data_IF_843489488951
#
_entry.id   IF_843489488951
#
_cell.length_a   1.000
_cell.length_b   1.000
_cell.length_c   1.000
_cell.angle_alpha   90.00
_cell.angle_beta   90.00
_cell.angle_gamma   90.00
#
_symmetry.space_group_name_H-M   'P 1'
#
loop_
_entity.id
_entity.type
_entity.pdbx_description
1 polymer ?
#
# COMPACT_ATOMS: atom_id res chain seq x y z
N UNK A 1 2.21 20.88 9.26
CA UNK A 1 1.18 20.04 9.46
C UNK A 1 1.54 18.71 8.67
N UNK A 2 2.11 17.86 8.83
CA UNK A 2 2.24 16.82 8.21
C UNK A 2 1.83 16.16 7.22
N UNK A 3 1.76 16.20 5.96
CA UNK A 3 0.57 15.31 4.95
C UNK A 3 1.35 14.20 4.23
N UNK A 4 0.85 12.98 4.83
CA UNK A 4 0.95 11.97 4.09
C UNK A 4 -0.48 11.56 3.28
N UNK A 5 -0.13 11.48 2.16
CA UNK A 5 -1.50 11.04 0.91
C UNK A 5 -1.05 9.22 1.01
N UNK A 6 -2.27 8.85 1.37
CA UNK A 6 -2.45 6.85 0.88
C UNK A 6 -3.75 7.13 -0.11
N UNK A 7 -2.92 6.19 -1.32
CA UNK A 7 -4.11 5.66 -2.51
C UNK A 7 -4.22 4.29 -1.70
N UNK A 8 -4.96 3.89 -1.47
CA UNK A 8 -5.01 2.27 -0.76
C UNK A 8 -5.82 1.35 -2.19
N UNK A 9 -5.32 0.90 -2.64
CA UNK A 9 -5.72 -0.04 -4.19
C UNK A 9 -5.51 -1.12 -3.90
N UNK A 10 -5.54 -1.99 -4.61
CA UNK A 10 -5.37 -3.38 -5.16
C UNK A 10 -4.57 -3.60 -5.99
N UNK A 11 -4.17 -5.13 -6.30
CA UNK A 11 -3.08 -5.96 -7.77
C UNK A 11 -4.05 -5.43 -8.70
N UNK A 12 -3.44 -4.68 -9.66
CA UNK A 12 -4.40 -4.91 -11.02
C UNK A 12 -5.26 -3.51 -11.56
N UNK A 13 -5.67 -2.62 -10.32
CA UNK A 13 -6.94 -2.10 -10.49
C UNK A 13 -6.27 -0.35 -10.98
N UNK A 14 -5.35 -1.06 -11.76
CA UNK A 14 -4.67 0.84 -12.91
C UNK A 14 -3.75 2.10 -11.77
N UNK A 15 -3.87 1.52 -10.69
CA UNK A 15 -2.88 2.13 -9.68
C UNK A 15 -1.73 3.01 -10.20
N UNK A 16 -0.81 2.01 -10.58
CA UNK A 16 0.15 2.74 -11.28
C UNK A 16 0.22 3.85 -12.36
N UNK A 17 -1.14 3.91 -12.92
CA UNK A 17 -1.30 4.70 -14.05
C UNK A 17 -1.81 6.03 -12.95
N UNK A 18 -2.33 5.73 -12.21
CA UNK A 18 -2.81 7.11 -11.06
C UNK A 18 -1.94 7.45 -9.97
N UNK A 19 -0.65 6.39 -10.17
CA UNK A 19 0.44 7.38 -9.09
C UNK A 19 1.64 7.95 -10.42
N UNK A 20 1.45 7.31 -11.29
CA UNK A 20 2.79 8.61 -12.43
C UNK A 20 1.65 9.44 -12.56
N UNK A 21 0.34 9.81 -12.75
CA UNK A 21 -0.11 11.07 -13.03
C UNK A 21 0.35 11.94 -11.51
N UNK A 22 0.00 11.06 -10.38
CA UNK A 22 0.89 11.98 -8.88
C UNK A 22 1.83 12.93 -9.14
N UNK A 23 3.03 11.60 -9.65
CA UNK A 23 4.37 12.11 -9.87
C UNK A 23 4.50 13.51 -10.78
N UNK A 24 3.66 13.26 -11.64
CA UNK A 24 3.84 14.31 -12.82
C UNK A 24 3.54 15.97 -11.88
N UNK A 25 2.73 15.93 -11.35
CA UNK A 25 2.66 17.46 -10.37
C UNK A 25 3.65 17.59 -9.77
N UNK A 26 4.93 17.04 -9.70
CA UNK A 26 6.06 17.66 -9.27
C UNK A 26 6.06 18.22 -7.67
N UNK A 27 4.91 18.28 -6.76
CA UNK A 27 4.68 19.02 -5.48
C UNK A 27 4.62 17.98 -4.70
N UNK A 28 4.76 16.93 -4.83
CA UNK A 28 5.11 15.49 -3.80
C UNK A 28 5.71 14.59 -3.87
N UNK A 29 6.51 14.05 -2.92
CA UNK A 29 7.40 12.90 -3.04
C UNK A 29 6.57 11.63 -2.95
N UNK A 30 6.47 10.83 -4.26
CA UNK A 30 5.87 9.92 -4.37
C UNK A 30 6.59 8.59 -4.29
N UNK A 31 5.87 7.68 -3.94
CA UNK A 31 6.64 6.18 -3.24
C UNK A 31 5.33 5.31 -3.86
N UNK A 32 5.94 4.15 -3.98
CA UNK A 32 5.60 3.06 -4.94
C UNK A 32 5.57 1.84 -4.26
N UNK A 33 4.23 1.93 -3.63
CA UNK A 33 4.10 0.31 -2.53
C UNK A 33 5.12 0.00 -1.62
N UNK A 34 5.23 1.04 -0.67
CA UNK A 34 6.76 1.40 -0.33
C UNK A 34 6.22 -0.03 0.86
N UNK A 35 5.49 -0.04 1.73
CA UNK A 35 4.93 -1.58 2.59
C UNK A 35 4.79 -2.82 1.71
N UNK A 36 5.18 -3.04 0.59
CA UNK A 36 5.13 -4.14 -0.44
C UNK A 36 6.06 -4.89 -0.48
N UNK A 37 7.05 -3.91 -0.78
CA UNK A 37 8.74 -4.29 -0.44
C UNK A 37 9.19 -5.32 0.80
N UNK A 38 8.56 -4.27 1.67
CA UNK A 38 8.94 -5.18 2.92
C UNK A 38 8.00 -6.71 3.21
N UNK A 39 7.15 -6.58 2.53
CA UNK A 39 5.97 -7.56 2.90
C UNK A 39 6.18 -8.75 2.13
N UNK A 40 6.88 -8.60 1.26
CA UNK A 40 7.43 -9.58 -0.41
C UNK A 40 9.05 -9.82 -0.07
N UNK A 41 9.90 -9.15 0.33
CA UNK A 41 11.37 -8.83 0.43
C UNK A 41 12.08 -8.63 1.27
N UNK A 42 11.17 -8.12 2.53
CA UNK A 42 11.74 -7.65 3.97
C UNK A 42 12.92 -9.01 4.75
N UNK A 43 13.42 -8.37 5.51
CA UNK A 43 14.12 -9.30 6.43
C UNK A 43 12.95 -10.48 7.09
N UNK A 44 12.11 -10.25 7.36
CA UNK A 44 10.89 -11.39 7.60
C UNK A 44 10.26 -10.92 7.34
N UNK A 45 9.68 -11.86 5.81
CA UNK A 45 8.92 -11.35 4.55
C UNK A 45 7.57 -12.10 5.26
N UNK A 46 6.40 -11.65 5.22
CA UNK A 46 5.27 -11.95 5.22
C UNK A 46 4.49 -13.21 4.29
N UNK A 47 5.03 -12.71 3.16
CA UNK A 47 4.63 -13.36 1.96
C UNK A 47 5.72 -13.58 1.08
N UNK A 48 6.59 -14.53 1.49
CA UNK A 48 7.97 -14.22 0.63
C UNK A 48 7.11 -14.56 -1.14
N UNK A 49 7.77 -13.22 -1.90
CA UNK A 49 7.80 -13.83 -3.65
C UNK A 49 9.53 -14.05 -3.87
N UNK A 50 10.04 -14.48 -4.53
CA UNK A 50 11.56 -14.57 -5.07
C UNK A 50 11.77 -14.49 -6.48
N UNK A 51 12.05 -13.76 -7.21
CA UNK A 51 12.65 -14.17 -8.08
C UNK A 51 13.78 -15.26 -8.04
N UNK A 52 14.70 -16.40 -9.20
CA UNK A 52 16.04 -16.70 -8.65
C UNK A 52 16.85 -15.50 -8.66
N UNK A 53 17.65 -16.06 -7.73
CA UNK A 53 18.63 -15.35 -7.20
C UNK A 53 18.07 -14.25 -6.14
N UNK A 54 17.11 -13.48 -6.16
CA UNK A 54 16.62 -12.47 -4.99
C UNK A 54 16.37 -13.28 -3.44
N UNK A 55 17.00 -12.06 -2.57
CA UNK A 55 17.19 -12.57 -1.27
C UNK A 55 16.47 -11.77 -0.39
N UNK A 56 16.13 -11.82 0.77
CA UNK A 56 15.36 -10.61 1.91
C UNK A 56 16.45 -9.55 2.10
N UNK A 57 16.17 -8.56 1.94
CA UNK A 57 16.77 -6.72 2.13
C UNK A 57 17.00 -6.84 4.28
N UNK A 58 17.99 -7.51 4.46
CA UNK A 58 18.49 -7.19 5.97
C UNK A 58 18.22 -5.94 6.43
N UNK A 59 17.34 -5.41 7.26
CA UNK A 59 17.10 -4.53 8.14
C UNK A 59 15.35 -3.87 7.51
N UNK A 60 15.27 -3.92 6.06
CA UNK A 60 13.72 -3.40 5.57
C UNK A 60 12.58 -4.30 6.45
N UNK A 61 11.93 -3.52 6.80
CA UNK A 61 10.68 -4.04 7.70
C UNK A 61 9.68 -2.97 7.43
N UNK A 62 8.40 -3.45 8.15
CA UNK A 62 7.22 -2.22 8.02
C UNK A 62 7.55 -1.34 8.96
N UNK A 63 8.23 -1.52 10.29
CA UNK A 63 8.44 -0.19 10.65
C UNK A 63 10.05 0.59 9.97
N UNK A 64 10.73 0.01 9.61
CA UNK A 64 11.67 0.67 8.98
C UNK A 64 10.94 1.58 8.01
N UNK A 65 10.39 1.23 7.43
CA UNK A 65 9.73 1.73 5.80
C UNK A 65 9.13 2.81 6.37
N UNK A 66 8.04 2.40 7.33
CA UNK A 66 7.29 3.67 8.01
C UNK A 66 8.06 4.71 8.64
N UNK A 67 9.16 4.79 8.81
CA UNK A 67 10.35 5.93 9.74
C UNK A 67 10.97 6.10 8.62
N UNK A 68 11.01 5.68 7.27
CA UNK A 68 11.60 6.30 6.32
C UNK A 68 10.32 7.51 5.65
N UNK A 69 9.02 6.83 5.01
CA UNK A 69 7.76 7.86 5.01
C UNK A 69 7.61 9.06 6.28
N UNK A 70 8.05 8.81 7.14
CA UNK A 70 8.13 9.84 8.32
C UNK A 70 8.67 10.84 8.23
N UNK A 71 9.99 10.17 7.51
CA UNK A 71 11.31 11.39 7.67
C UNK A 71 11.15 11.70 6.53
N UNK A 72 10.63 11.62 5.04
CA UNK A 72 10.06 12.09 3.67
C UNK A 72 8.77 13.20 4.10
N UNK A 73 8.18 12.81 5.02
CA UNK A 73 6.92 13.97 5.57
C UNK A 73 7.51 14.98 6.35
N UNK A 74 8.59 14.77 6.88
CA UNK A 74 9.09 16.10 7.34
C UNK A 74 9.50 17.34 6.23
N UNK A 75 9.99 16.79 5.39
CA UNK A 75 10.59 17.90 4.52
C UNK A 75 9.58 18.15 3.23
N UNK A 76 8.40 17.81 3.52
CA UNK A 76 7.54 18.25 2.28
C UNK A 76 6.17 16.67 2.33
N UNK A 77 5.06 17.20 1.91
CA UNK A 77 4.12 16.38 1.31
C UNK A 77 4.60 14.78 0.64
N UNK A 78 4.14 13.82 1.35
CA UNK A 78 4.16 12.30 0.55
C UNK A 78 2.67 11.98 0.32
N UNK A 79 3.22 11.42 -1.09
CA UNK A 79 1.87 10.37 -1.48
C UNK A 79 2.61 9.38 -1.55
N UNK A 80 1.76 8.34 -0.99
CA UNK A 80 1.75 6.59 -1.40
C UNK A 80 0.89 6.10 -2.29
N UNK A 81 1.47 5.28 -2.51
CA UNK A 81 0.40 4.19 -3.59
C UNK A 81 0.88 2.61 -3.00
N UNK A 82 -0.16 2.34 -1.84
CA UNK A 82 0.04 1.29 -1.59
C UNK A 82 -1.22 0.29 -1.60
N UNK A 83 -1.22 -1.34 -1.35
CA UNK A 83 -2.03 -2.17 -0.54
C UNK A 83 -2.53 -2.58 0.55
N UNK A 84 -4.12 -2.50 1.29
CA UNK A 84 -4.29 -2.87 2.58
C UNK A 84 -3.48 -4.09 3.03
N UNK A 85 -3.58 -5.07 2.27
CA UNK A 85 -3.30 -6.06 2.98
C UNK A 85 -1.82 -6.36 3.63
N UNK A 86 -0.72 -5.40 2.80
CA UNK A 86 0.45 -5.45 3.15
C UNK A 86 0.76 -5.36 4.43
N UNK A 87 -0.22 -4.43 5.42
CA UNK A 87 -0.27 -3.78 6.74
C UNK A 87 -1.57 -3.86 7.32
N UNK A 88 -2.35 -4.72 7.25
CA UNK A 88 -3.22 -5.06 7.77
C UNK A 88 -3.01 -5.30 9.41
N UNK A 89 -1.74 -5.93 10.02
CA UNK A 89 -1.48 -6.65 11.12
C UNK A 89 -1.20 -4.86 12.29
N UNK A 90 -0.89 -3.86 11.10
CA UNK A 90 -0.37 -2.70 11.72
C UNK A 90 -1.15 -1.56 12.28
N UNK A 91 -2.44 -2.01 11.86
CA UNK A 91 -3.79 -0.66 11.97
C UNK A 91 -4.16 -0.32 12.99
N UNK A 92 -3.81 0.83 14.02
CA UNK A 92 -4.25 1.60 14.83
C UNK A 92 -4.93 2.11 14.62
N UNK A 93 -5.58 3.22 15.62
CA UNK A 93 -6.18 4.48 15.02
C UNK A 93 -4.97 5.47 15.00
N UNK A 94 -3.96 5.07 15.68
CA UNK A 94 -2.88 6.37 16.09
C UNK A 94 -1.89 6.09 14.47
N UNK A 95 -1.84 4.60 14.16
CA UNK A 95 -1.19 4.73 12.97
C UNK A 95 -2.14 5.12 11.89
N UNK A 96 -3.28 4.79 11.42
CA UNK A 96 -4.34 5.41 9.97
C UNK A 96 -4.84 7.35 10.42
N UNK A 97 -4.52 7.61 11.54
CA UNK A 97 -4.65 8.84 12.04
C UNK A 97 -3.42 9.76 11.21
N UNK A 98 -2.74 8.86 10.78
CA UNK A 98 -1.28 9.84 10.01
C UNK A 98 -1.71 9.90 8.93
N UNK A 99 -2.29 9.52 7.88
CA UNK A 99 -2.34 9.50 6.67
C UNK A 99 -3.76 10.25 6.22
N UNK A 100 -4.05 10.83 5.18
CA UNK A 100 -5.36 11.82 4.53
C UNK A 100 -5.72 10.17 3.58
N UNK A 101 -6.80 9.81 3.58
CA UNK A 101 -6.40 8.21 3.01
C UNK A 101 -7.49 8.51 1.80
N UNK A 102 -7.26 7.81 0.47
CA UNK A 102 -8.25 7.72 -0.64
C UNK A 102 -8.11 6.23 -1.01
N UNK A 103 -9.25 6.11 -1.79
CA UNK A 103 -9.46 4.55 -2.13
C UNK A 103 -9.49 4.40 -3.79
N UNK A 104 -8.97 3.57 -4.29
CA UNK A 104 -9.09 3.34 -5.67
C UNK A 104 -9.89 1.81 -6.09
N UNK A 105 -10.76 1.78 -6.61
CA UNK A 105 -11.71 0.71 -6.88
C UNK A 105 -11.85 0.33 -7.92
N UNK A 106 -11.78 -0.61 -8.77
CA UNK A 106 -11.77 -1.29 -10.35
C UNK A 106 -12.68 -2.43 -10.20
N UNK A 107 -13.39 -2.56 -11.19
CA UNK A 107 -14.14 -3.90 -11.69
C UNK A 107 -13.45 -5.24 -11.15
N UNK A 108 -13.93 -5.97 -10.29
CA UNK A 108 -13.09 -6.97 -9.65
C UNK A 108 -13.31 -8.45 -10.59
N UNK A 109 -14.00 -8.17 -12.14
CA UNK A 109 -13.65 -9.55 -12.56
C UNK A 109 -12.72 -8.67 -13.85
N UNK A 110 -12.66 -7.79 -14.18
CA UNK A 110 -11.34 -7.04 -14.69
C UNK A 110 -9.80 -7.48 -14.31
N UNK A 111 -9.87 -7.00 -12.69
CA UNK A 111 -9.35 -6.78 -12.01
C UNK A 111 -8.63 -8.57 -12.12
N UNK A 112 -9.55 -9.53 -11.55
CA UNK A 112 -8.99 -10.44 -11.32
C UNK A 112 -8.69 -11.28 -12.59
N UNK A 113 -9.45 -11.05 -13.86
CA UNK A 113 -8.88 -11.45 -15.08
C UNK A 113 -7.73 -10.94 -15.69
N UNK A 114 -7.00 -10.06 -15.54
CA UNK A 114 -5.77 -8.96 -15.31
C UNK A 114 -5.07 -9.83 -14.20
N UNK A 115 -5.26 -9.53 -13.31
CA UNK A 115 -4.16 -10.82 -12.62
C UNK A 115 -4.00 -12.13 -12.70
N UNK A 116 -4.63 -12.90 -13.07
CA UNK A 116 -4.61 -14.47 -13.60
C UNK A 116 -3.95 -14.39 -14.70
N UNK A 117 -3.96 -13.08 -16.14
CA UNK A 117 -3.12 -13.40 -16.93
C UNK A 117 -1.62 -13.09 -16.68
N UNK A 118 -1.45 -12.18 -15.63
CA UNK A 118 -0.04 -11.97 -15.29
C UNK A 118 0.43 -12.84 -14.45
N UNK A 119 0.19 -13.46 -13.54
CA UNK A 119 0.31 -14.89 -12.20
C UNK A 119 -1.16 -15.26 -12.27
N UNK A 120 -0.93 -16.83 -12.90
CA UNK A 120 -2.04 -17.77 -12.64
C UNK A 120 -1.81 -18.20 -11.36
N UNK A 121 -0.91 -18.54 -10.44
CA UNK A 121 -1.12 -18.88 -9.32
C UNK A 121 -1.00 -17.87 -8.30
N UNK A 122 -1.76 -16.69 -8.40
CA UNK A 122 -2.59 -15.89 -7.26
C UNK A 122 -2.84 -16.77 -6.13
N UNK A 123 -2.68 -16.12 -4.98
CA UNK A 123 -3.27 -16.53 -3.72
C UNK A 123 -4.34 -15.65 -3.26
N UNK A 124 -5.51 -15.87 -2.77
CA UNK A 124 -6.71 -14.82 -2.12
C UNK A 124 -5.91 -13.82 -1.30
N UNK A 125 -5.09 -13.66 -0.54
CA UNK A 125 -4.53 -13.26 0.37
C UNK A 125 -4.30 -11.98 -0.58
N UNK A 126 -3.45 -12.68 -1.49
CA UNK A 126 -2.83 -11.25 -3.04
C UNK A 126 -3.66 -10.40 -3.60
N UNK A 127 -4.96 -10.70 -3.24
CA UNK A 127 -5.79 -10.10 -4.09
C UNK A 127 -6.55 -8.67 -3.78
N UNK A 128 -6.53 -8.71 -2.26
CA UNK A 128 -6.38 -8.00 -1.30
C UNK A 128 -7.79 -7.17 -1.02
N UNK A 129 -8.93 -7.84 -1.75
CA UNK A 129 -10.56 -7.23 -1.78
C UNK A 129 -10.83 -7.23 -0.19
N UNK A 130 -11.11 -8.28 0.52
CA UNK A 130 -11.23 -7.67 1.90
C UNK A 130 -10.89 -7.26 2.72
N UNK A 131 -9.15 -7.04 2.96
CA UNK A 131 -8.55 -5.80 3.20
C UNK A 131 -8.93 -4.58 3.00
N UNK A 132 -8.90 -4.06 1.29
CA UNK A 132 -9.58 -2.81 1.23
C UNK A 132 -10.33 -2.44 1.79
N UNK A 133 -11.98 -3.61 1.42
CA UNK A 133 -13.37 -3.36 1.98
C UNK A 133 -12.93 -3.24 4.04
N UNK A 134 -12.45 -3.83 4.45
CA UNK A 134 -12.01 -3.80 5.83
C UNK A 134 -11.58 -2.41 6.56
N UNK A 135 -10.43 -2.03 5.55
CA UNK A 135 -9.91 -0.55 6.07
C UNK A 135 -10.79 0.59 6.08
N UNK A 136 -11.69 -0.04 4.36
CA UNK A 136 -12.83 1.42 4.26
C UNK A 136 -13.75 1.74 5.25
N UNK A 137 -14.14 0.42 6.15
CA UNK A 137 -15.37 0.21 7.07
C UNK A 137 -14.70 0.91 8.36
N UNK A 138 -13.16 0.45 8.62
CA UNK A 138 -12.86 0.94 9.93
C UNK A 138 -12.55 2.29 9.64
N UNK A 139 -11.93 3.09 9.04
CA UNK A 139 -12.01 4.30 8.68
C UNK A 139 -13.03 5.04 8.66
N UNK A 140 -13.91 4.94 7.84
CA UNK A 140 -15.35 5.15 8.27
C UNK A 140 -16.17 5.14 9.50
N UNK A 141 -15.70 4.16 10.02
CA UNK A 141 -16.07 4.08 11.78
C UNK A 141 -15.70 4.84 12.42
N UNK A 142 -13.90 5.05 12.37
CA UNK A 142 -13.47 6.13 12.95
C UNK A 142 -13.71 7.90 13.04
N UNK A 143 -14.24 7.96 11.44
CA UNK A 143 -14.69 9.34 11.28
C UNK A 143 -16.25 9.42 12.11
N UNK A 144 -16.92 8.50 11.82
CA UNK A 144 -18.71 9.21 12.40
C UNK A 144 -18.77 9.21 14.10
N UNK A 145 -17.05 8.66 14.41
CA UNK A 145 -17.26 9.03 16.12
C UNK A 145 -17.07 10.50 15.98
N UNK A 146 -16.85 11.60 15.24
CA UNK A 146 -15.99 12.55 15.25
C UNK A 146 -17.05 13.57 14.75
#
# INVERSE_FOLDING_TARGET
MKTIIALWAIPRSTSTAFEWMMRQRGDLDCLHEPFGEAWYQGEDPLWPRFCEGEKTTPGLTIESTWDDIRARAEKGPVFIKDFPHYINHVWTPDFLGQFTHSFLIRDPAKTLTSMHARWPDFDELEVGFPEQRALFDLLTALNDGR
#
